data_IF_109373546628
#
_entry.id   IF_109373546628
#
_cell.length_a   1.000
_cell.length_b   1.000
_cell.length_c   1.000
_cell.angle_alpha   90.00
_cell.angle_beta   90.00
_cell.angle_gamma   90.00
#
_symmetry.space_group_name_H-M   'P 1'
#
loop_
_entity.id
_entity.type
_entity.pdbx_description
1 polymer ?
#
# COMPACT_ATOMS: atom_id res chain seq x y z
N UNK A 1 -7.26 -29.27 69.81
CA UNK A 1 -7.16 -28.31 68.74
C UNK A 1 -6.90 -28.24 67.21
N UNK A 2 -7.33 -28.02 66.00
CA UNK A 2 -6.82 -28.43 64.68
C UNK A 2 -6.56 -27.22 64.05
N UNK A 3 -5.59 -27.02 63.64
CA UNK A 3 -4.94 -25.63 63.25
C UNK A 3 -5.00 -26.11 61.50
N UNK A 4 -6.13 -24.76 60.83
CA UNK A 4 -6.37 -25.09 59.23
C UNK A 4 -5.23 -23.94 59.17
N UNK A 5 -4.05 -24.40 57.92
CA UNK A 5 -3.35 -23.28 57.43
C UNK A 5 -3.74 -23.59 55.72
N UNK A 6 -4.50 -21.78 55.54
CA UNK A 6 -4.68 -22.05 54.37
C UNK A 6 -3.74 -21.45 53.67
N UNK A 7 -3.39 -22.08 52.74
CA UNK A 7 -2.35 -21.88 51.41
C UNK A 7 -3.29 -20.86 50.75
N UNK A 8 -3.04 -19.62 50.56
CA UNK A 8 -3.44 -18.44 49.46
C UNK A 8 -2.41 -18.93 48.32
N UNK A 9 -3.22 -19.63 47.51
CA UNK A 9 -2.81 -19.72 46.09
C UNK A 9 -2.45 -18.30 45.14
N UNK A 10 -1.70 -17.83 45.08
CA UNK A 10 -1.17 -16.47 44.20
C UNK A 10 -1.11 -16.92 42.63
N UNK A 11 -2.40 -16.85 42.02
CA UNK A 11 -2.03 -17.75 40.44
C UNK A 11 -1.82 -16.42 39.58
N UNK A 12 -0.01 -16.29 39.71
CA UNK A 12 0.47 -15.56 38.55
C UNK A 12 -0.40 -15.86 37.03
N UNK A 13 -0.99 -14.63 36.77
CA UNK A 13 -1.68 -14.75 35.67
C UNK A 13 -0.40 -14.21 34.23
N UNK A 14 0.03 -15.41 33.55
CA UNK A 14 0.98 -14.76 32.56
C UNK A 14 0.16 -13.99 31.60
N UNK A 15 1.05 -13.18 31.78
CA UNK A 15 0.68 -11.96 30.03
C UNK A 15 0.95 -12.95 29.06
N UNK A 16 0.48 -12.98 28.40
CA UNK A 16 1.03 -13.85 27.19
C UNK A 16 0.57 -12.66 26.49
N UNK A 17 2.09 -12.38 25.64
CA UNK A 17 2.74 -11.24 24.86
C UNK A 17 2.31 -11.77 23.37
N UNK A 18 1.21 -10.64 23.10
CA UNK A 18 0.76 -11.25 21.61
C UNK A 18 2.03 -10.40 20.69
N UNK A 19 2.59 -11.76 20.46
CA UNK A 19 3.58 -11.15 19.25
C UNK A 19 3.05 -10.79 17.70
N UNK A 20 2.47 -10.00 17.66
CA UNK A 20 1.15 -9.52 16.28
C UNK A 20 -0.03 -8.51 17.32
N UNK A 21 -0.57 -7.85 16.70
CA UNK A 21 -1.67 -6.71 16.25
C UNK A 21 -2.49 -7.02 15.43
N UNK A 22 -3.48 -6.02 15.55
CA UNK A 22 -4.66 -6.10 14.60
C UNK A 22 -4.98 -5.25 13.52
N UNK A 23 -5.14 -5.21 12.66
CA UNK A 23 -5.64 -4.28 11.58
C UNK A 23 -7.04 -4.81 11.29
N UNK A 24 -7.83 -3.49 11.66
CA UNK A 24 -9.45 -3.88 11.59
C UNK A 24 -9.68 -3.10 10.27
N UNK A 25 -9.32 -3.82 8.64
CA UNK A 25 -9.64 -3.19 7.53
C UNK A 25 -10.99 -2.62 6.85
N UNK A 26 -11.87 -1.48 6.72
CA UNK A 26 -13.14 -1.05 6.70
C UNK A 26 -13.26 -0.69 5.24
N UNK A 27 -14.34 -0.64 4.70
CA UNK A 27 -14.89 -0.27 3.05
C UNK A 27 -16.08 0.77 3.25
N UNK A 28 -15.84 1.97 3.74
CA UNK A 28 -16.52 2.88 3.59
C UNK A 28 -17.01 3.64 2.31
N UNK A 29 -16.51 3.31 0.96
CA UNK A 29 -17.13 3.20 -0.51
C UNK A 29 -18.65 2.70 -0.62
N UNK A 30 -19.26 3.21 -1.34
CA UNK A 30 -20.48 3.06 -1.63
C UNK A 30 -20.08 1.45 -2.63
N UNK A 31 -19.40 1.36 -3.07
CA UNK A 31 -19.19 -0.29 -4.27
C UNK A 31 -18.27 -1.16 -3.36
N UNK A 32 -18.46 -2.19 -3.46
CA UNK A 32 -17.40 -2.93 -2.82
C UNK A 32 -15.65 -2.80 -3.20
N UNK A 33 -14.64 -2.94 -2.31
CA UNK A 33 -13.43 -2.78 -2.59
C UNK A 33 -12.90 -4.30 -2.67
N UNK A 34 -12.01 -4.66 -3.51
CA UNK A 34 -11.15 -5.75 -3.48
C UNK A 34 -9.64 -5.27 -3.10
N UNK A 35 -9.50 -6.13 -1.91
CA UNK A 35 -8.64 -5.63 -0.90
C UNK A 35 -7.58 -6.67 -0.85
N UNK A 36 -6.20 -5.86 -1.83
CA UNK A 36 -4.94 -7.07 -2.08
C UNK A 36 -3.98 -6.51 -1.25
N UNK A 37 -3.69 -7.97 -0.48
CA UNK A 37 -2.27 -7.63 0.34
C UNK A 37 -1.04 -8.50 -0.16
N UNK A 38 0.11 -7.88 -0.24
CA UNK A 38 1.28 -8.25 -0.36
C UNK A 38 2.36 -8.10 0.43
N UNK A 39 3.09 -9.15 0.31
CA UNK A 39 4.29 -8.67 1.66
C UNK A 39 5.79 -8.55 0.57
N UNK A 40 6.53 -7.58 0.89
CA UNK A 40 7.92 -7.77 0.67
C UNK A 40 8.85 -8.97 0.16
N UNK A 41 8.37 -9.68 1.01
CA UNK A 41 9.21 -11.26 0.69
C UNK A 41 8.43 -12.11 -0.22
N UNK A 42 7.26 -11.52 -0.54
CA UNK A 42 6.18 -12.90 -1.55
C UNK A 42 5.50 -11.60 -2.48
N UNK A 43 6.02 -12.00 -4.09
CA UNK A 43 5.36 -11.06 -5.21
C UNK A 43 3.85 -11.53 -5.38
N UNK A 44 3.29 -12.12 -4.37
CA UNK A 44 2.22 -13.19 -4.98
C UNK A 44 1.36 -12.22 -3.99
N UNK A 45 0.24 -12.27 -4.35
CA UNK A 45 -1.01 -11.48 -3.62
C UNK A 45 -2.20 -11.99 -3.35
N UNK A 46 -2.45 -11.70 -1.79
CA UNK A 46 -3.81 -12.42 -1.22
C UNK A 46 -5.03 -11.40 -1.52
N UNK A 47 -5.99 -11.82 -1.84
CA UNK A 47 -7.09 -11.09 -2.03
C UNK A 47 -8.08 -11.57 -1.11
N UNK A 48 -9.19 -10.77 -0.41
CA UNK A 48 -10.59 -10.18 0.07
C UNK A 48 -11.52 -9.28 -0.49
N UNK A 49 -12.27 -9.49 -0.94
CA UNK A 49 -14.11 -8.72 -1.41
C UNK A 49 -14.36 -7.91 -0.27
N UNK A 50 -14.42 -6.66 0.11
CA UNK A 50 -14.98 -6.37 1.47
C UNK A 50 -16.11 -5.59 0.73
N UNK A 51 -17.69 -5.69 1.36
CA UNK A 51 -18.94 -5.38 1.29
C UNK A 51 -18.77 -3.51 1.75
N UNK A 52 -19.82 -2.86 0.82
CA UNK A 52 -20.25 -1.62 1.51
C UNK A 52 -20.00 -1.50 3.08
N UNK A 53 -19.43 -0.75 4.07
CA UNK A 53 -20.41 -0.44 5.47
C UNK A 53 -19.25 -2.32 5.85
N UNK A 54 -18.50 -3.19 5.46
CA UNK A 54 -18.27 -4.34 6.27
C UNK A 54 -16.69 -3.61 6.31
N UNK A 55 -16.11 -4.82 7.67
CA UNK A 55 -14.78 -5.13 7.64
C UNK A 55 -14.55 -6.37 8.06
N UNK A 56 -12.30 -6.30 7.63
CA UNK A 56 -11.93 -7.20 8.11
C UNK A 56 -10.88 -7.93 8.71
N UNK A 57 -10.46 -8.40 9.74
CA UNK A 57 -9.27 -7.83 10.53
C UNK A 57 -8.19 -8.77 9.67
N UNK A 58 -6.85 -8.51 9.93
CA UNK A 58 -5.80 -9.01 9.78
C UNK A 58 -4.32 -8.90 10.72
N UNK A 59 -4.24 -10.30 10.94
CA UNK A 59 -3.50 -10.19 11.81
C UNK A 59 -1.98 -9.99 11.78
N UNK A 60 -1.46 -8.83 12.09
CA UNK A 60 0.08 -8.94 11.67
C UNK A 60 1.27 -9.01 13.05
N UNK A 61 1.86 -10.42 12.64
CA UNK A 61 3.11 -10.54 13.09
C UNK A 61 4.29 -9.85 13.67
N UNK A 62 5.08 -10.19 14.33
CA UNK A 62 6.36 -10.05 14.57
C UNK A 62 7.31 -10.30 13.43
N UNK A 63 7.96 -9.40 12.17
CA UNK A 63 8.98 -9.64 11.14
C UNK A 63 7.83 -9.74 9.90
N UNK A 64 6.57 -8.75 10.12
CA UNK A 64 5.53 -8.47 8.71
C UNK A 64 6.58 -7.35 8.14
N UNK A 65 6.46 -7.34 7.22
CA UNK A 65 6.67 -6.08 5.83
C UNK A 65 5.99 -6.64 4.42
N UNK A 66 5.14 -5.38 4.63
CA UNK A 66 4.04 -5.52 3.31
C UNK A 66 3.15 -4.51 3.06
N UNK A 67 2.41 -4.23 2.19
CA UNK A 67 1.35 -3.52 1.85
C UNK A 67 -0.25 -4.02 1.80
N UNK A 68 -1.42 -3.13 2.06
CA UNK A 68 -3.04 -3.00 1.49
C UNK A 68 -3.13 -2.09 0.42
N UNK A 69 -3.91 -2.34 -0.80
CA UNK A 69 -4.37 -1.75 -1.49
C UNK A 69 -5.64 -2.38 -2.14
N UNK A 70 -6.65 -1.17 -2.88
CA UNK A 70 -7.77 -1.48 -3.45
C UNK A 70 -7.57 -1.94 -4.48
N UNK A 71 -7.87 -2.78 -5.06
CA UNK A 71 -7.74 -3.87 -6.54
C UNK A 71 -6.32 -4.44 -6.74
N UNK A 72 -6.50 -4.77 -7.60
CA UNK A 72 -4.96 -5.57 -8.17
C UNK A 72 -4.32 -4.98 -8.97
N UNK A 73 -4.29 -3.82 -9.12
CA UNK A 73 -3.36 -3.47 -9.80
C UNK A 73 -1.87 -2.28 -8.44
N UNK A 74 -0.89 -2.30 -9.04
CA UNK A 74 -0.33 -1.83 -7.92
C UNK A 74 0.19 -0.10 -8.39
N UNK A 75 -0.30 0.47 -9.43
CA UNK A 75 -0.39 1.74 -9.52
C UNK A 75 -2.10 1.78 -8.67
N UNK A 76 -2.00 2.14 -7.47
CA UNK A 76 -2.67 2.34 -6.42
C UNK A 76 -2.39 3.27 -5.36
N UNK A 77 -3.41 3.32 -4.82
CA UNK A 77 -2.81 3.78 -2.50
C UNK A 77 -2.54 2.65 -2.19
N UNK A 78 -1.04 2.57 -1.50
CA UNK A 78 -0.52 1.84 -0.44
C UNK A 78 -1.04 2.54 0.87
N UNK A 79 -1.15 1.26 1.89
CA UNK A 79 -1.20 1.42 3.02
C UNK A 79 -0.01 0.45 3.40
N UNK A 80 0.83 0.49 3.63
CA UNK A 80 1.96 0.09 3.92
C UNK A 80 2.50 -0.14 5.64
N UNK A 81 2.63 -1.57 6.48
CA UNK A 81 3.00 -2.22 7.32
C UNK A 81 4.49 -2.45 7.64
N UNK A 82 5.10 -2.26 8.78
CA UNK A 82 6.56 -3.23 9.02
C UNK A 82 6.54 -3.33 10.03
N UNK A 83 7.64 -4.32 10.81
CA UNK A 83 7.12 -4.69 12.10
C UNK A 83 8.85 -5.77 12.11
N UNK A 84 9.27 -5.50 11.30
CA UNK A 84 11.00 -6.11 11.49
C UNK A 84 11.94 -5.35 11.85
N UNK A 85 13.03 -5.92 12.40
CA UNK A 85 13.97 -5.15 13.42
C UNK A 85 13.92 -5.31 14.55
N UNK A 86 14.99 -5.21 15.39
CA UNK A 86 14.77 -5.24 16.84
C UNK A 86 14.17 -4.27 17.87
N UNK A 87 13.72 -2.88 16.99
CA UNK A 87 12.48 -2.06 18.00
C UNK A 87 11.18 -2.82 18.21
N UNK A 88 10.39 -3.05 19.51
CA UNK A 88 9.54 -3.66 19.52
C UNK A 88 8.16 -2.30 18.80
N UNK A 89 8.44 -1.61 17.34
CA UNK A 89 7.22 -1.23 17.13
C UNK A 89 6.70 -1.80 15.51
N UNK A 90 5.17 -1.14 16.10
CA UNK A 90 5.14 -0.89 14.69
C UNK A 90 5.03 -0.07 13.65
N UNK A 91 5.93 0.16 12.48
CA UNK A 91 5.82 1.15 11.08
C UNK A 91 4.61 1.25 10.27
N UNK A 92 3.95 1.99 10.02
CA UNK A 92 3.09 2.05 9.06
C UNK A 92 3.41 3.74 8.37
N UNK A 93 2.77 3.70 7.04
CA UNK A 93 2.56 4.89 6.33
C UNK A 93 1.44 4.37 5.01
N UNK A 94 1.42 5.80 4.51
CA UNK A 94 0.64 5.39 3.36
C UNK A 94 1.37 6.01 2.05
N UNK A 95 0.83 5.42 0.87
CA UNK A 95 2.20 5.52 -0.49
C UNK A 95 1.96 5.84 -1.45
N UNK A 96 1.80 7.13 -2.17
CA UNK A 96 1.27 7.68 -3.42
C UNK A 96 2.31 7.41 -4.35
N UNK A 97 2.85 6.83 -4.31
CA UNK A 97 4.52 6.86 -5.66
C UNK A 97 3.93 6.09 -6.67
N UNK A 98 4.07 6.65 -8.02
CA UNK A 98 3.61 5.90 -9.21
C UNK A 98 4.61 4.68 -9.25
N UNK A 99 4.28 3.45 -9.34
CA UNK A 99 4.91 2.12 -9.09
C UNK A 99 5.75 2.29 -11.21
N UNK A 100 6.82 1.34 -11.06
CA UNK A 100 7.16 0.93 -12.76
C UNK A 100 7.69 2.21 -12.93
N UNK A 101 8.68 3.31 -12.17
CA UNK A 101 9.73 3.90 -12.31
C UNK A 101 10.30 3.42 -13.79
N UNK A 102 10.92 4.67 -14.42
CA UNK A 102 11.36 4.38 -15.84
C UNK A 102 12.80 4.31 -15.12
N UNK A 103 13.83 3.54 -15.98
CA UNK A 103 15.13 3.29 -15.35
C UNK A 103 15.87 4.84 -15.29
N UNK A 104 16.88 4.76 -13.87
CA UNK A 104 17.21 5.97 -13.63
C UNK A 104 16.35 7.17 -12.45
N UNK A 105 14.71 6.67 -12.27
CA UNK A 105 14.26 8.01 -11.92
C UNK A 105 13.82 6.77 -10.87
N UNK A 106 14.40 5.33 -9.93
CA UNK A 106 14.04 5.05 -8.65
C UNK A 106 14.13 6.01 -7.97
N UNK A 107 14.64 7.17 -7.32
CA UNK A 107 14.74 8.04 -6.85
C UNK A 107 14.35 9.83 -7.20
N UNK A 108 13.20 9.66 -8.00
CA UNK A 108 12.63 10.90 -8.34
C UNK A 108 12.18 11.78 -7.09
N UNK A 109 12.44 13.13 -7.23
CA UNK A 109 12.75 13.76 -6.12
C UNK A 109 11.05 14.90 -6.01
N UNK A 110 9.99 14.40 -6.73
CA UNK A 110 8.60 15.06 -5.98
C UNK A 110 7.80 14.19 -6.82
N UNK A 111 6.53 13.98 -6.51
CA UNK A 111 5.23 13.52 -6.74
C UNK A 111 5.45 13.39 -8.19
N UNK A 112 5.14 15.12 -8.81
CA UNK A 112 5.14 14.86 -10.55
C UNK A 112 6.47 14.36 -11.16
N UNK A 113 7.60 14.44 -11.08
CA UNK A 113 8.53 13.95 -11.29
C UNK A 113 8.39 12.09 -11.77
N UNK A 114 7.62 11.58 -10.46
CA UNK A 114 7.56 10.19 -10.61
C UNK A 114 6.35 9.98 -10.83
N UNK A 115 5.20 10.69 -11.52
CA UNK A 115 4.46 10.65 -12.83
C UNK A 115 4.80 10.59 -14.02
N UNK A 116 5.36 11.70 -14.63
CA UNK A 116 6.25 12.08 -15.61
C UNK A 116 6.85 10.60 -16.11
N UNK A 117 8.00 9.97 -15.33
CA UNK A 117 8.75 9.21 -15.26
C UNK A 117 8.15 8.15 -14.53
N UNK A 118 7.04 7.43 -14.85
CA UNK A 118 5.93 6.10 -14.79
C UNK A 118 5.72 5.56 -15.03
N UNK A 119 5.12 4.61 -15.71
CA UNK A 119 4.37 4.03 -16.98
C UNK A 119 3.14 3.93 -16.90
N UNK A 120 2.54 4.67 -15.26
CA UNK A 120 0.79 4.99 -15.41
C UNK A 120 0.85 6.11 -15.39
N UNK A 121 1.27 6.87 -14.51
CA UNK A 121 1.20 8.36 -13.84
C UNK A 121 0.36 8.36 -12.79
N UNK A 122 -0.19 7.02 -12.12
CA UNK A 122 -0.72 6.64 -11.38
C UNK A 122 -0.46 6.12 -9.74
N UNK A 123 -0.58 6.48 -8.69
CA UNK A 123 -0.18 6.02 -7.10
C UNK A 123 -1.47 6.43 -6.54
N UNK A 124 -2.40 6.98 -6.98
CA UNK A 124 -3.28 7.15 -5.80
C UNK A 124 -4.90 6.88 -6.62
N UNK A 125 -5.60 5.63 -5.92
CA UNK A 125 -6.53 5.73 -6.85
C UNK A 125 -7.85 5.50 -5.56
N UNK A 126 -7.67 5.24 -4.51
CA UNK A 126 -8.90 5.08 -3.35
C UNK A 126 -8.34 5.98 -1.81
N UNK A 127 -9.08 6.85 -1.64
CA UNK A 127 -9.34 8.01 -0.49
C UNK A 127 -8.89 6.60 0.82
N UNK A 128 -7.96 7.07 1.57
CA UNK A 128 -7.99 6.17 3.16
C UNK A 128 -7.52 6.88 4.39
N UNK A 129 -7.81 6.54 5.46
CA UNK A 129 -7.25 7.10 6.62
C UNK A 129 -6.98 5.93 7.16
N UNK A 130 -5.59 5.71 7.98
CA UNK A 130 -5.12 4.69 9.39
C UNK A 130 -4.80 5.17 10.38
N UNK A 131 -5.73 4.68 11.69
CA UNK A 131 -5.99 5.30 12.84
C UNK A 131 -5.72 4.45 14.32
N UNK A 132 -4.47 4.54 14.34
CA UNK A 132 -4.13 3.64 15.77
C UNK A 132 -4.92 3.79 17.03
N UNK A 133 -5.50 2.94 17.50
CA UNK A 133 -6.64 2.36 18.24
C UNK A 133 -6.23 3.00 19.86
N UNK A 134 -4.73 3.60 19.78
CA UNK A 134 -4.15 3.66 21.22
C UNK A 134 -2.86 3.96 21.01
N UNK A 135 -2.61 4.75 22.03
CA UNK A 135 -1.27 5.10 21.77
C UNK A 135 -0.79 6.57 20.91
N UNK A 136 -1.35 7.14 20.20
CA UNK A 136 -1.91 8.07 19.64
C UNK A 136 -1.72 9.33 20.44
N UNK A 137 -0.86 10.21 19.41
CA UNK A 137 0.27 11.55 20.11
C UNK A 137 1.40 11.51 20.70
N UNK A 138 1.35 10.00 20.63
CA UNK A 138 3.25 9.32 21.33
C UNK A 138 4.29 9.61 20.01
N UNK A 139 5.18 10.26 20.28
CA UNK A 139 6.04 10.12 19.69
C UNK A 139 5.81 10.48 17.56
N UNK A 140 5.84 9.58 16.68
CA UNK A 140 5.43 9.90 15.44
C UNK A 140 3.83 8.69 15.52
N UNK A 141 3.19 8.39 17.12
CA UNK A 141 1.84 7.39 16.53
C UNK A 141 0.87 8.21 16.29
N UNK A 142 -0.07 8.51 15.36
CA UNK A 142 -1.41 9.60 14.75
C UNK A 142 -2.07 8.95 14.14
N UNK A 143 -2.88 9.86 13.94
CA UNK A 143 -4.10 9.31 12.65
C UNK A 143 -3.51 10.20 11.51
N UNK A 144 -3.29 9.48 10.11
CA UNK A 144 -3.22 9.96 9.10
C UNK A 144 -3.58 9.54 8.13
N UNK A 145 -3.99 10.15 7.10
CA UNK A 145 -4.79 10.42 5.66
C UNK A 145 -4.33 10.81 4.44
N UNK A 146 -5.08 10.14 4.00
CA UNK A 146 -4.72 10.37 1.76
C UNK A 146 -5.87 10.57 1.20
N UNK A 147 -6.70 11.68 1.21
CA UNK A 147 -8.14 11.84 1.00
C UNK A 147 -8.08 12.31 -0.49
N UNK A 148 -6.94 12.35 -1.08
CA UNK A 148 -6.36 12.67 -2.96
C UNK A 148 -5.11 12.39 -3.00
N UNK A 149 -5.12 12.46 -4.58
CA UNK A 149 -3.80 12.94 -4.96
C UNK A 149 -3.00 14.09 -4.48
N UNK A 150 -1.54 13.75 -4.38
CA UNK A 150 -0.96 14.50 -3.62
C UNK A 150 -0.69 14.78 -2.46
N UNK A 151 -1.82 14.23 -1.68
CA UNK A 151 -1.96 14.57 -0.45
C UNK A 151 -0.75 14.76 0.46
N UNK A 152 -1.42 15.03 1.76
CA UNK A 152 0.14 15.74 2.75
C UNK A 152 1.35 14.75 3.52
N UNK A 153 -0.08 13.62 4.20
CA UNK A 153 0.72 12.55 5.04
C UNK A 153 1.22 11.46 4.24
N UNK A 154 1.14 11.37 2.87
CA UNK A 154 1.62 10.05 2.15
C UNK A 154 3.22 10.58 2.04
N UNK A 155 4.02 9.12 1.53
CA UNK A 155 5.29 9.23 0.66
C UNK A 155 4.83 9.71 -0.67
N UNK A 156 5.15 10.86 -1.31
CA UNK A 156 4.89 11.40 -2.25
C UNK A 156 6.00 11.02 -3.13
N UNK A 157 7.09 10.95 -2.80
CA UNK A 157 8.31 10.00 -4.28
C UNK A 157 9.38 10.02 -3.10
N UNK A 158 10.07 8.82 -3.30
CA UNK A 158 11.26 7.85 -2.32
C UNK A 158 12.05 8.21 -1.72
N UNK A 159 12.05 9.93 -1.31
CA UNK A 159 13.01 10.35 0.06
C UNK A 159 12.11 10.99 0.72
N UNK A 160 10.99 11.32 0.65
CA UNK A 160 9.98 12.17 1.85
C UNK A 160 10.21 11.48 3.37
N UNK A 161 11.05 10.70 3.76
CA UNK A 161 11.43 10.58 4.84
C UNK A 161 10.73 10.79 5.85
N UNK A 162 10.19 11.95 6.09
CA UNK A 162 8.97 12.18 6.96
C UNK A 162 7.86 11.55 6.99
N UNK A 163 7.48 10.76 6.63
CA UNK A 163 5.99 10.26 5.82
C UNK A 163 5.99 8.91 6.64
N UNK A 164 6.78 8.37 7.10
CA UNK A 164 6.65 7.09 7.96
C UNK A 164 6.77 7.43 9.53
N UNK A 165 5.23 6.95 10.14
CA UNK A 165 5.16 6.67 11.11
C UNK A 165 5.02 5.81 11.81
N UNK A 166 5.17 5.28 13.79
CA UNK A 166 5.30 4.64 14.01
C UNK A 166 4.33 4.54 15.98
N UNK A 167 3.93 3.26 16.04
CA UNK A 167 3.28 3.17 17.20
C UNK A 167 4.02 1.56 17.95
N UNK A 168 3.86 2.10 19.34
CA UNK A 168 4.42 1.26 20.36
C UNK A 168 3.87 -0.75 19.89
N UNK A 169 4.23 -1.85 19.49
CA UNK A 169 4.14 -2.87 18.59
C UNK A 169 3.03 -3.70 20.06
N UNK A 170 1.71 -3.90 19.49
CA UNK A 170 0.97 -4.39 20.19
C UNK A 170 0.04 -3.65 19.89
N UNK A 171 0.01 -2.76 19.47
CA UNK A 171 -1.28 -1.20 19.06
C UNK A 171 -1.64 -1.54 18.22
N UNK A 172 -3.15 -2.27 18.27
CA UNK A 172 -4.10 -2.18 17.33
C UNK A 172 -4.24 -0.95 16.57
N UNK A 173 -5.25 -1.32 15.29
CA UNK A 173 -5.16 -0.29 14.17
C UNK A 173 -6.42 -0.53 13.30
N UNK A 174 -7.32 0.96 12.92
CA UNK A 174 -8.26 0.81 11.55
C UNK A 174 -8.15 1.87 10.52
N UNK A 175 -8.03 0.60 9.71
CA UNK A 175 -7.67 1.21 8.15
C UNK A 175 -9.37 1.50 7.56
N UNK A 176 -9.19 2.59 7.31
CA UNK A 176 -10.66 2.88 6.56
C UNK A 176 -10.52 3.26 4.84
N UNK A 177 -11.18 2.33 4.10
CA UNK A 177 -11.08 3.31 2.93
C UNK A 177 -12.36 4.19 2.59
N UNK A 178 -12.43 5.03 1.86
CA UNK A 178 -13.17 6.30 1.71
C UNK A 178 -14.03 6.63 3.02
N UNK A 179 -13.42 7.17 3.46
CA UNK A 179 -13.74 7.69 5.38
C UNK A 179 -14.69 8.66 4.87
N UNK A 180 -14.69 9.21 4.51
CA UNK A 180 -15.66 10.45 3.87
C UNK A 180 -16.76 9.96 3.46
N UNK A 181 -17.14 8.29 2.69
CA UNK A 181 -17.49 8.18 1.43
C UNK A 181 -17.15 8.32 0.23
N UNK A 182 -17.57 8.16 -0.99
CA UNK A 182 -16.98 8.48 -2.04
C UNK A 182 -16.83 10.18 -2.52
N UNK A 183 -17.37 10.68 -1.63
CA UNK A 183 -17.45 12.30 -1.50
C UNK A 183 -16.22 13.08 -2.64
N UNK A 184 -15.14 12.60 -1.58
CA UNK A 184 -13.44 12.82 -1.78
C UNK A 184 -12.83 12.81 -2.96
N UNK A 185 -13.78 12.31 -3.57
CA UNK A 185 -12.88 11.48 -5.54
C UNK A 185 -13.61 12.59 -6.58
N UNK A 186 -14.02 13.87 -5.98
CA UNK A 186 -15.11 14.94 -7.00
C UNK A 186 -14.15 15.50 -7.42
N UNK A 187 -12.88 16.19 -7.36
CA UNK A 187 -11.81 16.90 -7.69
C UNK A 187 -10.97 17.03 -9.05
N UNK A 188 -10.88 16.03 -9.51
CA UNK A 188 -9.59 15.60 -10.88
C UNK A 188 -10.63 15.11 -11.75
N UNK A 189 -11.91 16.11 -12.78
CA UNK A 189 -12.56 16.40 -14.13
C UNK A 189 -12.76 17.59 -14.51
N UNK A 190 -11.64 18.68 -14.18
CA UNK A 190 -12.55 19.58 -14.81
C UNK A 190 -9.85 20.52 -15.12
N UNK A 191 -9.64 19.98 -16.14
CA UNK A 191 -8.59 21.19 -16.58
C UNK A 191 -8.38 21.04 -18.00
N UNK A 192 -9.48 21.03 -18.43
CA UNK A 192 -9.49 21.64 -20.34
C UNK A 192 -9.44 23.35 -20.31
N UNK A 193 -8.23 23.20 -21.27
CA UNK A 193 -8.01 23.92 -21.25
C UNK A 193 -8.62 25.56 -22.43
N UNK A 194 -9.80 26.55 -20.73
CA UNK A 194 -10.51 27.40 -21.63
C UNK A 194 -9.56 28.49 -22.39
N UNK A 195 -8.92 29.25 -23.16
CA UNK A 195 -7.95 30.32 -23.58
C UNK A 195 -9.01 31.30 -23.47
N UNK A 196 -8.91 32.17 -22.80
CA UNK A 196 -9.74 33.52 -22.46
C UNK A 196 -8.88 34.41 -23.62
N UNK A 197 -9.91 34.76 -24.46
CA UNK A 197 -9.86 35.79 -25.83
C UNK A 197 -11.16 37.13 -25.19
N UNK A 198 -10.50 38.10 -24.52
CA UNK A 198 -11.02 38.80 -24.05
C UNK A 198 -10.99 40.53 -24.68
N UNK A 199 -12.13 40.08 -25.10
CA UNK A 199 -12.43 41.78 -26.47
C UNK A 199 -13.70 42.34 -25.73
N UNK A 200 -13.65 43.92 -25.85
CA UNK A 200 -14.64 45.02 -25.20
C UNK A 200 -16.01 45.21 -26.00
N UNK A 201 -16.77 45.89 -25.17
CA UNK A 201 -18.32 45.87 -25.79
C UNK A 201 -17.98 47.30 -26.92
N UNK A 202 -19.31 47.40 -27.67
CA UNK A 202 -20.45 48.32 -28.33
C UNK A 202 -21.53 48.15 -28.40
N UNK A 203 -22.48 48.78 -28.00
CA UNK A 203 -23.81 48.60 -28.37
C UNK A 203 -24.19 49.30 -29.74
N UNK A 204 -25.17 48.19 -30.56
CA UNK A 204 -26.49 49.53 -31.40
C UNK A 204 -27.18 48.51 -31.23
N UNK A 205 -28.53 49.02 -31.41
CA UNK A 205 -29.90 48.55 -31.73
C UNK A 205 -30.35 48.81 -33.12
N UNK A 206 -31.35 47.96 -33.52
CA UNK A 206 -32.46 48.54 -34.23
C UNK A 206 -32.89 46.78 -34.61
N UNK A 207 -33.67 46.19 -34.23
CA UNK A 207 -35.49 46.50 -34.17
C UNK A 207 -36.03 45.55 -35.50
N UNK A 208 -36.99 44.73 -35.11
CA UNK A 208 -38.01 44.32 -36.21
C UNK A 208 -38.25 43.92 -37.56
N UNK A 209 -38.23 42.71 -38.02
CA UNK A 209 -39.20 42.11 -38.90
C UNK A 209 -39.54 40.58 -38.03
N UNK A 210 -40.88 40.52 -38.62
CA UNK A 210 -41.61 38.87 -38.89
C UNK A 210 -42.62 38.71 -40.40
N UNK A 211 -41.64 37.76 -40.86
CA UNK A 211 -43.64 36.80 -41.57
C UNK A 211 -42.89 35.61 -41.71
N UNK A 212 -43.58 34.73 -40.83
CA UNK A 212 -43.93 33.38 -41.25
C UNK A 212 -45.49 33.78 -42.73
N UNK A 213 -45.64 32.66 -43.01
CA UNK A 213 -45.87 31.18 -43.47
C UNK A 213 -45.81 30.17 -44.07
N UNK A 214 -45.89 28.67 -43.42
CA UNK A 214 -45.94 27.88 -44.79
C UNK A 214 -45.15 27.23 -45.22
N UNK A 215 -45.27 25.77 -45.78
CA UNK A 215 -46.02 24.22 -44.74
C UNK A 215 -45.80 23.57 -46.28
N UNK A 216 -45.26 22.63 -45.66
CA UNK A 216 -45.69 21.00 -45.99
C UNK A 216 -44.85 19.74 -45.52
N UNK A 217 -45.52 18.60 -45.36
CA UNK A 217 -45.59 17.07 -44.75
C UNK A 217 -46.24 16.35 -46.41
N UNK A 218 -44.66 15.46 -46.51
CA UNK A 218 -45.04 13.77 -46.62
C UNK A 218 -43.76 13.51 -45.56
N UNK A 219 -44.01 12.44 -45.21
CA UNK A 219 -44.42 11.04 -44.45
C UNK A 219 -44.58 9.74 -44.94
N UNK A 220 -44.13 9.13 -44.61
CA UNK A 220 -44.41 8.01 -44.66
C UNK A 220 -43.63 6.45 -45.77
N UNK A 221 -43.49 5.04 -45.56
CA UNK A 221 -43.38 4.19 -46.57
C UNK A 221 -41.75 3.82 -46.36
N UNK A 222 -41.00 2.57 -46.42
CA UNK A 222 -41.38 1.29 -45.95
C UNK A 222 -40.33 0.67 -45.48
N UNK A 223 -40.64 -0.70 -44.62
CA UNK A 223 -39.62 -1.60 -44.59
C UNK A 223 -39.68 -2.67 -45.07
N UNK A 224 -39.09 -3.72 -46.05
CA UNK A 224 -39.41 -4.91 -45.55
C UNK A 224 -38.30 -6.05 -44.73
N UNK A 225 -38.60 -6.91 -44.65
CA UNK A 225 -37.92 -7.79 -43.49
C UNK A 225 -37.03 -9.33 -44.55
N UNK A 226 -36.03 -9.79 -42.81
CA UNK A 226 -35.93 -10.96 -42.90
C UNK A 226 -35.03 -11.78 -44.07
N UNK A 227 -33.37 -12.05 -43.74
CA UNK A 227 -33.34 -13.57 -43.94
C UNK A 227 -32.70 -13.99 -42.83
N UNK A 228 -32.06 -15.69 -42.74
CA UNK A 228 -32.04 -16.17 -41.91
C UNK A 228 -31.07 -17.25 -42.57
N UNK A 229 -29.86 -18.25 -42.18
CA UNK A 229 -30.19 -19.31 -41.93
C UNK A 229 -29.61 -19.96 -40.83
N UNK A 230 -29.80 -21.81 -40.24
CA UNK A 230 -29.21 -22.62 -39.28
C UNK A 230 -28.10 -22.79 -40.43
N UNK A 231 -27.42 -24.19 -39.66
CA UNK A 231 -26.95 -24.63 -38.40
C UNK A 231 -25.89 -24.03 -37.45
N UNK A 232 -25.40 -24.59 -36.93
CA UNK A 232 -25.32 -26.52 -35.98
C UNK A 232 -24.62 -26.08 -34.94
N UNK A 233 -24.80 -27.72 -34.45
CA UNK A 233 -24.04 -28.13 -33.07
C UNK A 233 -24.05 -29.05 -32.93
N UNK A 234 -22.93 -29.55 -32.31
CA UNK A 234 -22.43 -31.12 -31.87
C UNK A 234 -21.94 -30.93 -30.29
N UNK A 235 -21.79 -32.07 -30.27
CA UNK A 235 -21.40 -32.65 -28.35
C UNK A 235 -20.96 -33.67 -27.80
N UNK A 236 -20.40 -33.40 -27.15
CA UNK A 236 -20.00 -34.35 -25.86
C UNK A 236 -18.71 -35.87 -26.15
N UNK A 237 -18.22 -35.95 -24.60
CA UNK A 237 -17.36 -37.07 -24.92
C UNK A 237 -15.81 -36.89 -25.21
N UNK A 238 -15.05 -37.59 -24.54
CA UNK A 238 -15.00 -39.03 -23.48
C UNK A 238 -13.72 -39.06 -22.49
N UNK A 239 -13.95 -39.62 -21.41
CA UNK A 239 -13.11 -40.53 -20.34
C UNK A 239 -11.57 -39.86 -20.49
N UNK A 240 -10.96 -40.00 -19.77
CA UNK A 240 -9.67 -40.33 -19.32
C UNK A 240 -8.89 -40.16 -18.09
N UNK A 241 -8.92 -40.34 -16.89
CA UNK A 241 -8.13 -41.48 -16.18
C UNK A 241 -6.80 -41.09 -15.88
N UNK A 242 -6.50 -40.61 -14.83
CA UNK A 242 -5.61 -40.86 -13.75
C UNK A 242 -3.87 -41.17 -14.04
N UNK A 243 -3.06 -40.34 -13.35
CA UNK A 243 -1.58 -40.40 -12.79
C UNK A 243 -1.45 -39.20 -11.55
N UNK A 244 -1.41 -39.30 -10.91
CA UNK A 244 -0.70 -39.84 -9.64
C UNK A 244 0.94 -39.97 -10.62
N UNK A 245 2.05 -38.98 -9.67
CA UNK A 245 3.13 -39.55 -9.84
C UNK A 245 3.28 -39.61 -8.63
N UNK A 246 3.79 -40.76 -8.45
CA UNK A 246 4.24 -41.27 -6.99
C UNK A 246 6.23 -41.07 -6.81
N UNK A 247 6.58 -40.82 -5.83
CA UNK A 247 8.02 -40.76 -5.23
C UNK A 247 8.78 -41.83 -6.22
N UNK A 248 9.93 -41.80 -6.73
CA UNK A 248 11.23 -42.29 -6.09
C UNK A 248 12.66 -41.77 -4.87
N UNK A 249 13.04 -42.60 -4.33
CA UNK A 249 14.21 -42.12 -3.32
C UNK A 249 15.75 -42.46 -3.82
N UNK A 250 16.31 -40.87 -3.56
CA UNK A 250 17.74 -41.49 -2.55
C UNK A 250 18.91 -42.13 -3.84
N UNK A 251 20.08 -41.37 -4.13
CA UNK A 251 21.29 -41.70 -4.10
C UNK A 251 22.13 -40.91 -2.85
N UNK A 252 22.80 -41.60 -2.15
CA UNK A 252 23.88 -41.07 -1.29
C UNK A 252 24.97 -40.28 -1.98
N UNK A 253 25.36 -39.75 -1.81
CA UNK A 253 26.54 -38.47 -2.00
C UNK A 253 27.33 -37.92 -1.21
N UNK A 254 28.47 -38.91 -0.44
CA UNK A 254 29.71 -38.22 0.63
C UNK A 254 30.58 -37.08 -0.49
N UNK A 255 30.47 -35.94 0.17
CA UNK A 255 31.55 -35.27 -0.50
C UNK A 255 32.81 -34.39 1.04
N UNK A 256 33.57 -35.08 1.05
CA UNK A 256 34.47 -33.73 2.01
C UNK A 256 34.75 -33.05 0.97
N UNK A 257 35.20 -31.64 1.69
CA UNK A 257 36.21 -31.18 1.13
C UNK A 257 36.88 -29.94 2.19
N UNK A 258 37.60 -30.03 2.13
CA UNK A 258 38.99 -29.53 3.38
C UNK A 258 38.67 -28.05 3.73
N UNK A 259 38.69 -27.56 4.69
CA UNK A 259 39.04 -25.97 5.47
C UNK A 259 40.42 -25.65 4.95
N UNK A 260 40.40 -24.43 4.70
CA UNK A 260 41.67 -23.43 4.56
C UNK A 260 42.24 -23.50 6.03
N UNK A 261 43.81 -23.47 5.88
CA UNK A 261 45.07 -23.13 7.14
C UNK A 261 45.12 -21.89 7.44
N UNK A 262 45.39 -22.05 8.80
CA UNK A 262 45.24 -20.58 9.64
C UNK A 262 46.05 -20.18 9.73
N UNK A 263 47.18 -19.00 9.09
CA UNK A 263 48.15 -18.31 9.09
C UNK A 263 48.56 -17.99 10.15
N UNK A 264 49.33 -17.82 11.27
CA UNK A 264 49.83 -17.49 12.66
C UNK A 264 50.76 -16.32 11.85
N UNK A 265 50.88 -15.06 12.53
CA UNK A 265 51.20 -14.03 12.34
C UNK A 265 51.67 -13.47 13.50
N UNK A 266 52.87 -13.00 13.83
CA UNK A 266 53.64 -12.85 15.21
C UNK A 266 53.27 -10.56 15.26
N UNK A 267 53.32 -10.76 16.24
CA UNK A 267 53.19 -9.72 17.13
C UNK A 267 54.90 -8.88 17.54
N UNK A 268 54.51 -7.76 17.18
CA UNK A 268 56.01 -6.95 17.68
C UNK A 268 54.86 -5.63 18.86
N UNK A 269 55.90 -5.58 20.11
CA UNK A 269 55.50 -4.75 20.60
C UNK A 269 55.58 -3.56 21.00
N UNK A 270 54.75 -2.81 21.76
CA UNK A 270 54.49 -1.23 21.18
C UNK A 270 55.56 -0.58 21.75
N UNK A 271 55.47 0.79 21.01
CA UNK A 271 56.28 2.52 21.16
C UNK A 271 55.48 3.39 22.13
N UNK A 272 56.26 3.90 22.98
CA UNK A 272 55.32 4.80 23.82
C UNK A 272 55.64 6.00 23.43
N UNK A 273 54.40 6.89 22.85
CA UNK A 273 54.32 8.04 22.53
C UNK A 273 53.35 8.92 23.69
N UNK A 274 53.08 10.04 24.16
CA UNK A 274 52.93 10.78 25.62
C UNK A 274 51.75 11.47 25.06
N UNK A 275 50.97 11.47 26.33
CA UNK A 275 49.67 11.62 26.43
C UNK A 275 49.12 13.18 26.65
N UNK A 276 48.77 14.00 25.15
CA UNK A 276 47.84 14.98 25.15
C UNK A 276 45.96 14.81 25.70
N UNK A 277 45.42 15.69 26.41
CA UNK A 277 44.23 15.45 26.56
C UNK A 277 43.03 16.20 26.13
N UNK A 278 42.15 15.77 25.20
CA UNK A 278 41.15 16.39 24.55
C UNK A 278 39.87 16.63 25.54
N UNK A 279 39.38 17.85 25.40
CA UNK A 279 37.76 17.86 26.10
C UNK A 279 36.77 16.79 25.80
N UNK A 280 35.84 16.60 26.12
CA UNK A 280 35.09 15.83 26.14
C UNK A 280 34.02 16.63 24.98
N UNK A 281 34.24 16.14 23.90
CA UNK A 281 33.26 15.75 22.46
C UNK A 281 31.83 15.80 23.00
N UNK A 282 30.71 16.09 22.87
CA UNK A 282 29.36 15.59 22.80
C UNK A 282 29.18 14.96 21.76
N UNK A 283 28.99 13.63 22.24
CA UNK A 283 28.58 12.73 21.08
C UNK A 283 27.03 13.09 20.92
N UNK A 284 26.94 13.44 19.52
CA UNK A 284 25.49 13.58 19.29
C UNK A 284 24.60 11.77 19.52
N UNK A 285 23.11 11.89 19.50
CA UNK A 285 22.47 10.36 19.77
C UNK A 285 23.10 9.98 18.46
N UNK A 286 23.31 8.68 18.23
CA UNK A 286 23.35 7.88 17.08
C UNK A 286 21.60 7.51 16.60
N UNK A 287 21.02 8.52 15.85
CA UNK A 287 19.61 7.54 15.67
C UNK A 287 20.07 6.53 14.74
N UNK A 288 19.42 5.29 14.74
CA UNK A 288 19.38 3.61 14.83
C UNK A 288 19.00 4.20 12.96
N UNK A 289 20.03 3.78 11.76
CA UNK A 289 19.40 4.05 10.78
C UNK A 289 18.37 3.01 10.20
N UNK A 290 16.98 3.82 9.76
CA UNK A 290 16.10 2.32 9.59
C UNK A 290 16.85 1.76 8.55
N UNK A 291 16.69 0.53 8.32
CA UNK A 291 16.81 -0.57 7.15
C UNK A 291 16.36 -0.29 6.49
N UNK A 292 16.43 0.20 5.19
CA UNK A 292 15.72 1.16 4.10
C UNK A 292 15.32 -0.09 3.29
N UNK A 293 13.78 -0.42 3.30
CA UNK A 293 13.49 -1.62 2.30
C UNK A 293 14.03 -1.52 0.91
N UNK A 294 14.79 -2.44 0.39
CA UNK A 294 15.13 -2.44 -0.88
C UNK A 294 13.87 -2.43 -1.99
N UNK A 295 12.44 -2.84 -1.77
CA UNK A 295 11.55 -3.33 -2.35
C UNK A 295 10.21 -3.08 -2.32
N UNK A 296 9.92 -1.19 -2.48
CA UNK A 296 8.89 -0.25 -2.46
C UNK A 296 9.61 0.38 -3.58
N UNK A 297 9.06 0.07 -4.77
CA UNK A 297 9.57 0.50 -6.76
C UNK A 297 8.76 -0.53 -7.69
#
# INVERSE_FOLDING_TARGET
MVRLAAFAGASAAALASTNAFTVTITNGCSSPIDLYTRLASVYTDESDTIAPGASIDKTIEKGFEGHFRNGSSDAATLIEFATKGDLDLAWYDIGIIPPHLNPGYEYCSSLQECKDHSKSGIGFNTPVQVTPTSNTGKDTCEQIECLADACEDAYNYPKDDTKTHSCAFGTDFVVTFCPSGDASQTQQTTSGSASTTQDAAQQETTQEETPAPETTAPAVTEAPATDAPVQEASAASDSGAGKVHTQDEGVNGESQTTAPEVTEAETPAPEVVQTETPAPEVTPASTPAATKSKYCV
#
